data_IF_154596827560
#
_entry.id   IF_154596827560
#
_cell.length_a   1.000
_cell.length_b   1.000
_cell.length_c   1.000
_cell.angle_alpha   90.00
_cell.angle_beta   90.00
_cell.angle_gamma   90.00
#
_symmetry.space_group_name_H-M   'P 1'
#
loop_
_entity.id
_entity.type
_entity.pdbx_description
1 polymer ?
#
# COMPACT_ATOMS: atom_id res chain seq x y z
N UNK A 1 -0.99 -16.17 -26.64
CA UNK A 1 -1.86 -15.79 -26.23
C UNK A 1 -2.62 -14.90 -24.77
N UNK A 2 -1.76 -13.83 -24.68
CA UNK A 2 -1.80 -13.07 -23.34
C UNK A 2 -3.02 -12.07 -23.83
N UNK A 3 -4.13 -13.11 -23.13
CA UNK A 3 -5.93 -12.07 -22.43
C UNK A 3 -5.74 -11.15 -22.01
N UNK A 4 -6.18 -9.95 -22.25
CA UNK A 4 -6.08 -9.21 -21.13
C UNK A 4 -8.07 -9.68 -20.66
N UNK A 5 -7.12 -10.19 -19.53
CA UNK A 5 -8.62 -10.28 -18.16
C UNK A 5 -9.21 -8.92 -17.81
N UNK A 6 -10.35 -8.65 -18.38
CA UNK A 6 -11.74 -7.84 -17.53
C UNK A 6 -11.05 -8.17 -15.84
N UNK A 7 -10.26 -6.98 -15.26
CA UNK A 7 -10.14 -7.23 -13.85
C UNK A 7 -12.27 -6.69 -13.67
N UNK A 8 -12.55 -7.42 -12.76
CA UNK A 8 -14.15 -7.24 -12.61
C UNK A 8 -14.23 -6.52 -11.52
N UNK A 9 -14.93 -5.67 -11.27
CA UNK A 9 -15.58 -5.04 -10.03
C UNK A 9 -15.95 -5.23 -9.25
N UNK A 10 -15.45 -5.36 -7.83
CA UNK A 10 -15.80 -5.85 -6.99
C UNK A 10 -16.27 -5.38 -5.71
N UNK A 11 -17.25 -5.73 -4.94
CA UNK A 11 -17.90 -4.95 -3.58
C UNK A 11 -17.11 -4.60 -2.54
N UNK A 12 -16.52 -4.07 -1.55
CA UNK A 12 -16.53 -4.25 -0.23
C UNK A 12 -17.08 -5.64 0.51
N UNK A 13 -18.32 -5.64 0.65
CA UNK A 13 -18.65 -7.06 0.56
C UNK A 13 -17.89 -8.15 0.55
N UNK A 14 -17.69 -8.27 -0.88
CA UNK A 14 -16.82 -9.63 -1.83
C UNK A 14 -15.81 -9.70 -1.39
N UNK A 15 -14.76 -8.09 -1.18
CA UNK A 15 -13.65 -8.41 -0.68
C UNK A 15 -13.25 -8.74 0.57
N UNK A 16 -14.69 -8.70 1.57
CA UNK A 16 -14.59 -9.06 3.29
C UNK A 16 -14.37 -10.40 3.20
N UNK A 17 -15.65 -11.15 2.60
CA UNK A 17 -15.74 -12.82 1.83
C UNK A 17 -14.69 -12.85 1.65
N UNK A 18 -14.09 -12.99 0.90
CA UNK A 18 -12.65 -13.23 0.12
C UNK A 18 -11.65 -13.26 0.91
N UNK A 19 -11.21 -12.18 2.39
CA UNK A 19 -10.60 -12.52 3.23
C UNK A 19 -11.15 -13.31 4.60
N UNK A 20 -12.27 -13.39 4.81
CA UNK A 20 -12.51 -13.99 5.65
C UNK A 20 -12.52 -15.44 5.59
N UNK A 21 -13.09 -15.74 4.10
CA UNK A 21 -12.65 -17.23 3.57
C UNK A 21 -11.16 -17.77 3.39
N UNK A 22 -10.37 -16.79 2.97
CA UNK A 22 -9.13 -17.32 3.23
C UNK A 22 -8.65 -17.53 4.37
N UNK A 23 -8.40 -19.43 4.14
CA UNK A 23 -7.98 -20.02 5.14
C UNK A 23 -6.68 -20.15 5.19
N UNK A 24 -5.99 -19.41 5.53
CA UNK A 24 -4.26 -19.12 5.75
C UNK A 24 -3.32 -19.23 4.82
N UNK A 25 -2.28 -17.54 4.69
CA UNK A 25 -1.78 -17.14 4.24
C UNK A 25 -0.96 -17.60 3.15
N UNK A 26 -0.66 -16.26 1.91
CA UNK A 26 -0.14 -16.71 0.32
C UNK A 26 -0.66 -16.09 -0.73
N UNK A 27 -2.14 -16.07 -0.59
CA UNK A 27 -2.52 -15.52 -1.57
C UNK A 27 -2.43 -14.30 -2.04
N UNK A 28 -1.38 -13.72 -2.85
CA UNK A 28 -1.55 -12.21 -3.31
C UNK A 28 -2.90 -12.51 -4.60
N UNK A 29 -3.71 -11.33 -4.50
CA UNK A 29 -5.06 -10.97 -5.14
C UNK A 29 -5.00 -9.83 -5.47
N UNK A 30 -5.30 -9.33 -6.72
CA UNK A 30 -5.17 -7.69 -6.95
C UNK A 30 -6.96 -7.44 -6.91
N UNK A 31 -7.70 -6.94 -6.60
CA UNK A 31 -8.74 -6.37 -6.62
C UNK A 31 -8.95 -5.16 -7.68
N UNK A 32 -10.44 -4.64 -8.49
CA UNK A 32 -10.46 -3.28 -8.46
C UNK A 32 -11.88 -3.05 -7.65
N UNK A 33 -11.90 -1.90 -7.16
CA UNK A 33 -13.00 -1.53 -6.48
C UNK A 33 -12.89 0.25 -6.59
N UNK A 34 -14.44 0.30 -6.79
CA UNK A 34 -14.58 2.05 -6.42
C UNK A 34 -15.19 2.41 -5.16
N UNK A 35 -14.58 3.30 -4.59
CA UNK A 35 -14.57 3.75 -3.34
C UNK A 35 -14.69 5.56 -3.46
N UNK A 36 -15.56 5.76 -1.96
CA UNK A 36 -15.24 7.15 -1.97
C UNK A 36 -14.29 7.45 -0.62
N UNK A 37 -13.32 8.11 -0.70
CA UNK A 37 -12.02 8.23 0.63
C UNK A 37 -13.32 9.46 1.77
N UNK A 38 -13.05 8.40 2.77
CA UNK A 38 -13.90 9.63 4.21
C UNK A 38 -13.16 9.68 5.26
N UNK A 39 -11.63 9.85 4.82
CA UNK A 39 -10.62 10.22 5.68
C UNK A 39 -9.46 9.73 5.78
N UNK A 40 -8.63 10.82 6.80
CA UNK A 40 -7.01 10.12 6.33
C UNK A 40 -6.65 10.30 7.37
N UNK A 41 -6.29 9.22 8.19
CA UNK A 41 -5.20 8.74 9.09
C UNK A 41 -4.01 9.09 9.29
N UNK A 42 -3.93 9.71 10.58
CA UNK A 42 -2.36 11.07 10.35
C UNK A 42 -1.88 10.51 11.87
N UNK A 43 -2.18 9.50 12.32
CA UNK A 43 -1.33 9.02 13.38
C UNK A 43 -0.12 8.77 13.16
N UNK A 44 0.30 7.47 11.88
CA UNK A 44 1.71 7.12 11.64
C UNK A 44 2.55 7.71 10.74
N UNK A 45 2.01 8.97 10.24
CA UNK A 45 2.94 9.55 9.23
C UNK A 45 2.29 9.16 7.73
N UNK A 46 2.55 9.67 6.84
CA UNK A 46 2.36 9.85 5.18
C UNK A 46 3.53 8.94 4.78
N UNK A 47 4.73 9.05 5.22
CA UNK A 47 5.77 9.62 4.66
C UNK A 47 6.87 8.46 5.75
N UNK A 48 7.57 7.53 4.90
CA UNK A 48 8.65 6.81 5.58
C UNK A 48 9.85 6.94 4.83
N UNK A 49 10.76 6.84 5.87
CA UNK A 49 12.42 7.09 5.34
C UNK A 49 12.65 5.31 4.57
N UNK A 50 13.39 5.74 3.00
CA UNK A 50 13.65 4.38 2.35
C UNK A 50 15.02 4.61 2.08
N UNK A 51 15.63 3.61 1.56
CA UNK A 51 16.99 3.37 1.03
C UNK A 51 17.09 3.88 -0.33
N UNK A 52 17.68 4.64 -0.67
CA UNK A 52 17.71 5.04 -2.14
C UNK A 52 18.24 4.03 -3.21
N UNK A 53 18.61 2.88 -2.72
CA UNK A 53 19.41 1.99 -3.63
C UNK A 53 18.32 0.87 -3.68
N UNK A 54 17.49 0.68 -2.30
CA UNK A 54 16.60 -0.65 -2.23
C UNK A 54 15.42 -0.14 -2.41
N UNK A 55 14.52 0.75 -2.38
CA UNK A 55 13.62 1.28 -1.95
C UNK A 55 12.89 0.79 -0.51
N UNK A 56 13.59 -0.26 0.00
CA UNK A 56 13.35 -0.78 1.64
C UNK A 56 12.79 0.83 2.66
N UNK A 57 12.16 0.15 3.31
CA UNK A 57 11.78 1.14 4.55
C UNK A 57 12.84 0.84 5.63
N UNK A 58 13.10 1.87 6.15
CA UNK A 58 14.58 1.99 7.12
C UNK A 58 13.61 2.35 8.70
N UNK A 59 14.10 1.36 9.32
CA UNK A 59 13.72 1.55 10.95
C UNK A 59 14.68 2.79 11.71
N UNK A 60 14.22 3.55 12.64
CA UNK A 60 14.98 4.29 13.26
C UNK A 60 15.69 3.66 14.18
N UNK A 61 17.34 3.79 14.05
CA UNK A 61 17.96 2.97 15.29
C UNK A 61 18.64 4.33 15.69
N UNK A 62 18.67 4.81 16.78
CA UNK A 62 19.43 5.92 16.83
C UNK A 62 20.70 6.60 16.76
N UNK A 63 21.17 6.52 15.88
CA UNK A 63 22.33 7.82 15.34
C UNK A 63 21.92 8.16 14.63
N UNK A 64 22.59 9.81 14.33
CA UNK A 64 22.51 10.62 13.78
C UNK A 64 23.20 10.18 12.30
N UNK A 65 22.17 10.19 11.57
CA UNK A 65 22.66 9.50 9.70
C UNK A 65 22.02 11.06 9.37
N UNK A 66 23.30 12.18 8.70
CA UNK A 66 22.67 13.23 7.92
C UNK A 66 22.94 12.91 6.70
N UNK A 67 21.19 12.66 6.08
CA UNK A 67 20.50 12.08 4.76
C UNK A 67 19.54 12.95 4.68
N UNK A 68 20.11 13.86 3.36
CA UNK A 68 19.21 14.33 2.33
C UNK A 68 18.03 14.10 2.57
N UNK A 69 16.69 14.47 2.90
CA UNK A 69 15.68 14.43 2.68
C UNK A 69 15.13 14.95 1.46
N UNK A 70 14.89 13.69 0.65
CA UNK A 70 13.88 13.95 -0.35
C UNK A 70 12.49 13.66 -0.21
N UNK A 71 12.26 14.95 0.22
CA UNK A 71 10.87 15.03 0.15
C UNK A 71 10.16 14.73 -1.15
N UNK A 72 9.30 13.97 -1.59
CA UNK A 72 8.48 13.65 -2.47
C UNK A 72 7.50 14.42 -2.17
N UNK A 73 7.00 15.45 -2.43
CA UNK A 73 5.56 16.43 -2.81
C UNK A 73 4.75 16.22 -3.11
N UNK A 74 4.03 15.42 -3.51
CA UNK A 74 3.24 15.22 -4.24
C UNK A 74 2.14 16.33 -4.01
N UNK A 75 1.75 17.20 -4.99
CA UNK A 75 0.94 18.53 -4.86
C UNK A 75 -0.43 17.91 -5.30
N UNK A 76 -1.54 17.75 -4.59
CA UNK A 76 -2.81 18.10 -5.24
C UNK A 76 -2.76 19.30 -6.03
#
# INVERSE_FOLDING_TARGET
MGGIRKKELVTIGDIHTYLSNSNAQNQEADFLYKARIVGILQQNGWAHVSCTGCSKKLDKYGTSCVSLMSMFKSSV
#
